data_IF_930791857491
#
_entry.id   IF_930791857491
#
_cell.length_a   1.000
_cell.length_b   1.000
_cell.length_c   1.000
_cell.angle_alpha   90.00
_cell.angle_beta   90.00
_cell.angle_gamma   90.00
#
_symmetry.space_group_name_H-M   'P 1'
#
loop_
_entity.id
_entity.type
_entity.pdbx_description
1 polymer ?
#
# COMPACT_ATOMS: atom_id res chain seq x y z
N UNK A 1 2.82 -7.47 8.90
CA UNK A 1 2.63 -6.34 9.60
C UNK A 1 3.28 -5.34 9.02
N UNK A 2 2.31 -4.26 8.87
CA UNK A 2 2.45 -3.66 7.70
C UNK A 2 1.83 -1.76 8.72
N UNK A 3 2.77 -0.62 8.68
CA UNK A 3 2.13 0.41 8.46
C UNK A 3 2.12 1.55 7.57
N UNK A 4 1.15 2.00 7.39
CA UNK A 4 0.79 2.87 6.24
C UNK A 4 0.96 4.22 6.81
N UNK A 5 1.30 5.04 6.08
CA UNK A 5 1.70 6.52 6.21
C UNK A 5 1.26 7.10 5.38
N UNK A 6 -0.03 8.40 5.28
CA UNK A 6 -0.42 9.55 4.48
C UNK A 6 -1.36 10.38 4.89
N UNK A 7 -1.69 11.17 4.06
CA UNK A 7 -2.74 12.19 4.54
C UNK A 7 -2.52 12.93 5.22
N UNK A 8 -3.30 14.21 5.54
CA UNK A 8 -2.82 14.95 6.33
C UNK A 8 -2.39 15.02 7.76
N UNK A 9 -2.73 14.21 8.36
CA UNK A 9 -2.72 14.22 10.06
C UNK A 9 -1.47 13.44 10.27
N UNK A 10 -1.08 12.86 8.95
CA UNK A 10 0.37 11.75 8.69
C UNK A 10 0.21 10.89 9.95
N UNK A 11 -1.00 9.96 10.30
CA UNK A 11 -1.05 9.47 11.58
C UNK A 11 -0.76 7.73 10.43
N UNK A 12 -0.15 7.02 11.84
CA UNK A 12 0.24 5.69 10.51
C UNK A 12 -1.22 4.43 11.24
N UNK A 13 -1.18 3.82 10.41
CA UNK A 13 -2.21 3.17 10.46
C UNK A 13 -1.68 1.63 10.22
N UNK A 14 -2.37 1.27 11.29
CA UNK A 14 -1.81 -0.18 10.74
C UNK A 14 -2.21 -1.34 9.85
N UNK A 15 -1.79 -2.43 9.10
CA UNK A 15 -2.62 -3.53 8.16
C UNK A 15 -1.51 -4.76 7.95
N UNK A 16 -1.87 -5.73 7.56
CA UNK A 16 -1.43 -6.58 7.09
C UNK A 16 -1.81 -7.15 6.39
N UNK A 17 -0.73 -7.90 5.36
CA UNK A 17 -0.91 -8.87 4.07
C UNK A 17 -1.95 -9.61 3.98
N UNK A 18 -3.00 -9.51 3.11
CA UNK A 18 -3.46 -10.51 2.73
C UNK A 18 -2.63 -10.94 1.41
N UNK A 19 -2.12 -10.98 0.53
CA UNK A 19 -1.88 -11.01 -0.52
C UNK A 19 -0.80 -10.44 -1.10
N UNK A 20 0.62 -10.96 -1.19
CA UNK A 20 1.77 -10.21 -1.57
C UNK A 20 1.95 -9.90 -3.07
N UNK A 21 0.93 -10.51 -3.78
CA UNK A 21 1.24 -10.55 -5.38
C UNK A 21 0.68 -11.06 -5.83
N UNK A 22 -0.74 -9.90 -6.30
CA UNK A 22 -1.64 -9.89 -7.29
C UNK A 22 -2.34 -8.94 -7.94
N UNK A 23 -2.89 -9.63 -9.00
CA UNK A 23 -3.00 -9.09 -10.51
C UNK A 23 -4.48 -8.24 -9.66
N UNK A 24 -4.21 -6.92 -10.04
CA UNK A 24 -5.88 -5.83 -9.78
C UNK A 24 -5.71 -4.84 -11.15
N UNK A 25 -7.28 -5.79 -11.91
CA UNK A 25 -7.38 -5.42 -12.81
C UNK A 25 -7.73 -3.71 -12.51
N UNK A 26 -7.81 -3.09 -11.69
CA UNK A 26 -8.36 -1.65 -11.85
C UNK A 26 -6.71 -0.91 -12.06
N UNK A 27 -6.00 -1.40 -11.99
CA UNK A 27 -4.67 -1.15 -12.03
C UNK A 27 -3.93 -1.52 -13.71
N UNK A 28 -4.54 -2.84 -13.65
CA UNK A 28 -3.82 -3.48 -14.95
C UNK A 28 -2.24 -3.73 -14.64
N UNK A 29 -2.03 -4.10 -13.13
CA UNK A 29 -0.73 -4.70 -12.73
C UNK A 29 -0.99 -5.27 -11.38
N UNK A 30 0.30 -6.30 -11.30
CA UNK A 30 0.65 -6.98 -10.05
C UNK A 30 0.79 -5.97 -8.63
N UNK A 31 0.29 -6.39 -7.73
CA UNK A 31 0.31 -5.38 -6.65
C UNK A 31 0.61 -6.15 -5.42
N UNK A 32 0.56 -5.62 -4.13
CA UNK A 32 0.59 -5.83 -2.78
C UNK A 32 -0.94 -5.83 -2.38
N UNK A 33 -1.48 -6.65 -1.75
CA UNK A 33 -2.74 -5.99 -1.11
C UNK A 33 -2.68 -6.15 0.31
N UNK A 34 -3.33 -5.51 1.04
CA UNK A 34 -2.86 -5.32 2.55
C UNK A 34 -4.55 -5.28 3.06
N UNK A 35 -4.73 -5.37 4.51
CA UNK A 35 -6.21 -5.72 4.81
C UNK A 35 -5.67 -3.79 6.43
N UNK A 36 -6.34 -3.05 6.14
CA UNK A 36 -6.08 -2.02 6.96
C UNK A 36 -7.61 -1.30 6.13
N UNK A 37 -8.01 0.10 7.05
CA UNK A 37 -8.87 1.04 6.78
C UNK A 37 -7.76 2.49 6.51
N UNK A 38 -8.08 2.87 5.56
CA UNK A 38 -7.23 4.09 5.11
C UNK A 38 -8.19 5.35 5.07
N UNK A 39 -7.84 6.45 5.49
CA UNK A 39 -8.51 7.64 5.34
C UNK A 39 -8.50 8.27 3.69
N UNK A 40 -9.54 8.88 3.24
CA UNK A 40 -9.45 9.72 2.01
C UNK A 40 -7.89 10.73 2.47
N UNK A 41 -7.13 10.56 1.14
CA UNK A 41 -5.82 11.30 1.23
C UNK A 41 -4.98 10.53 1.47
N UNK A 42 -5.01 9.13 2.05
CA UNK A 42 -3.77 8.52 1.92
C UNK A 42 -3.21 7.97 0.56
N UNK A 43 -4.04 7.82 -0.54
CA UNK A 43 -3.42 7.71 -1.70
C UNK A 43 -2.26 8.52 -2.10
N UNK A 44 -1.08 7.68 -2.22
CA UNK A 44 0.19 8.24 -2.88
C UNK A 44 1.58 8.01 -1.58
N UNK A 45 0.43 7.83 -0.32
CA UNK A 45 1.70 7.54 1.09
C UNK A 45 2.50 6.21 0.61
N UNK A 46 2.90 5.86 1.68
CA UNK A 46 3.75 4.76 2.01
C UNK A 46 3.57 3.69 3.24
N UNK A 47 3.95 2.42 2.87
CA UNK A 47 3.93 1.24 3.17
C UNK A 47 5.04 0.65 3.58
N UNK A 48 4.97 0.71 5.27
CA UNK A 48 6.40 0.01 5.68
C UNK A 48 6.21 -0.86 6.97
N UNK A 49 7.62 -1.31 6.86
CA UNK A 49 7.29 -2.99 7.74
C UNK A 49 7.60 -1.91 9.38
N UNK A 50 7.33 -2.93 10.52
CA UNK A 50 7.78 -2.75 11.48
C UNK A 50 9.54 -1.53 11.98
N UNK A 51 10.03 -2.14 11.15
CA UNK A 51 11.40 -1.99 11.21
C UNK A 51 11.97 -0.83 10.27
N UNK A 52 10.90 0.11 9.75
CA UNK A 52 10.60 1.08 8.73
C UNK A 52 11.24 1.08 7.38
N UNK A 53 11.08 -0.30 6.95
CA UNK A 53 11.42 -1.00 5.27
C UNK A 53 10.17 -0.19 4.78
N UNK A 54 10.70 0.27 4.00
CA UNK A 54 9.70 0.65 2.33
C UNK A 54 9.28 -0.76 1.74
N UNK A 55 7.84 -0.63 1.88
CA UNK A 55 7.24 -1.39 1.05
C UNK A 55 6.69 -1.31 -0.32
N UNK A 56 6.16 -0.19 -0.42
CA UNK A 56 5.35 0.16 -1.67
C UNK A 56 4.37 1.35 -1.20
N UNK A 57 3.96 1.78 -2.28
CA UNK A 57 2.88 3.01 -2.64
C UNK A 57 1.84 2.70 -2.47
N UNK A 58 0.80 3.40 -1.97
CA UNK A 58 -1.20 3.22 -1.06
C UNK A 58 -1.29 3.84 -2.59
N UNK A 59 -1.88 2.84 -3.51
CA UNK A 59 -2.82 3.29 -4.54
C UNK A 59 -4.69 3.74 -4.14
N UNK A 60 -4.69 2.84 -3.38
CA UNK A 60 -6.25 3.40 -2.97
C UNK A 60 -6.71 1.94 -1.85
N UNK A 61 -7.78 2.18 -1.69
CA UNK A 61 -8.39 1.12 -0.72
C UNK A 61 -9.88 1.19 -0.99
N UNK A 62 -10.85 0.00 -0.54
CA UNK A 62 -12.35 -0.16 -0.92
C UNK A 62 -12.80 0.12 0.47
N UNK A 63 -13.91 0.15 0.62
CA UNK A 63 -14.85 0.11 1.48
C UNK A 63 -15.15 -1.06 2.78
N UNK A 64 -14.14 -2.68 1.97
CA UNK A 64 -14.29 -3.52 2.95
C UNK A 64 -12.78 -3.54 3.78
N UNK A 65 -11.85 -2.52 3.47
CA UNK A 65 -10.25 -2.90 4.29
C UNK A 65 -9.17 -3.13 3.22
N UNK A 66 -9.64 -3.40 2.16
CA UNK A 66 -8.42 -3.68 1.25
C UNK A 66 -7.53 -2.77 0.14
N UNK A 67 -6.11 -2.44 0.34
CA UNK A 67 -5.85 -1.60 0.19
C UNK A 67 -4.53 -2.20 -0.68
N UNK A 68 -5.03 -1.51 -2.31
CA UNK A 68 -3.91 -2.17 -3.49
C UNK A 68 -2.92 -1.21 -3.25
N UNK A 69 -1.41 -1.73 -2.78
CA UNK A 69 -0.18 -0.96 -2.95
C UNK A 69 0.86 -1.42 -4.12
N UNK A 70 1.59 -0.79 -4.81
CA UNK A 70 2.45 -0.88 -5.75
C UNK A 70 3.72 -0.98 -5.10
N UNK A 71 4.11 -2.72 -5.31
CA UNK A 71 5.12 -3.06 -4.75
C UNK A 71 6.50 -2.68 -4.58
N UNK A 72 7.66 -2.11 -3.58
CA UNK A 72 8.49 -1.60 -3.92
C UNK A 72 9.03 -2.13 -5.30
N UNK A 73 9.52 -3.61 -5.30
CA UNK A 73 10.09 -3.96 -6.74
C UNK A 73 9.57 -3.17 -7.76
N UNK A 74 8.43 -3.26 -8.10
CA UNK A 74 7.92 -2.56 -9.31
C UNK A 74 8.37 -1.07 -9.67
N UNK A 75 7.98 -0.27 -8.81
CA UNK A 75 8.74 0.78 -8.60
C UNK A 75 10.40 1.05 -8.94
N UNK A 76 11.11 -0.15 -8.32
CA UNK A 76 12.68 -0.03 -8.79
C UNK A 76 12.77 -0.32 -10.33
N UNK A 77 11.67 -1.46 -10.65
CA UNK A 77 11.98 -1.56 -12.08
C UNK A 77 11.81 -1.02 -12.86
N UNK A 78 10.71 0.14 -12.68
CA UNK A 78 10.54 1.20 -13.75
C UNK A 78 11.67 2.09 -13.86
N UNK A 79 12.80 2.39 -12.90
CA UNK A 79 13.91 3.36 -12.84
C UNK A 79 14.39 3.10 -14.11
N UNK A 80 15.06 4.10 -14.43
CA UNK A 80 15.92 4.65 -15.75
C UNK A 80 17.26 4.03 -15.21
#
# INVERSE_FOLDING_TARGET
DVWMYGGERGLPVYAFVVDPWIYVEDFDQYMLLLQGLIAPGMSGGGAFTEDGVFVGILCGGDEEGKVAVVPYSMIETERP
#
